data_IF_195752379570
#
_entry.id   IF_195752379570
#
_cell.length_a   1.000
_cell.length_b   1.000
_cell.length_c   1.000
_cell.angle_alpha   90.00
_cell.angle_beta   90.00
_cell.angle_gamma   90.00
#
_symmetry.space_group_name_H-M   'P 1'
#
loop_
_entity.id
_entity.type
_entity.pdbx_description
1 polymer ?
#
# COMPACT_ATOMS: atom_id res chain seq x y z
N UNK A 1 13.07 12.70 19.64
CA UNK A 1 12.50 12.30 18.35
C UNK A 1 11.80 10.87 18.37
N UNK A 2 10.68 11.09 18.28
CA UNK A 2 10.17 9.88 18.06
C UNK A 2 9.97 8.79 17.38
N UNK A 3 10.61 7.83 17.50
CA UNK A 3 10.95 6.75 16.23
C UNK A 3 10.14 6.82 14.92
N UNK A 4 8.74 7.34 15.31
CA UNK A 4 7.13 7.32 14.31
C UNK A 4 7.51 8.87 13.68
N UNK A 5 8.31 9.62 14.48
CA UNK A 5 8.66 10.90 13.51
C UNK A 5 9.80 10.70 12.87
N UNK A 6 10.64 10.05 13.32
CA UNK A 6 12.33 9.58 12.34
C UNK A 6 11.59 9.10 10.98
N UNK A 7 11.33 8.00 10.84
CA UNK A 7 10.69 7.32 9.83
C UNK A 7 9.28 8.19 8.83
N UNK A 8 8.88 8.55 9.29
CA UNK A 8 8.11 9.43 8.34
C UNK A 8 9.15 10.38 7.99
N UNK A 9 10.13 11.44 8.40
CA UNK A 9 11.03 12.25 7.57
C UNK A 9 12.22 11.56 6.75
N UNK A 10 12.59 10.24 6.82
CA UNK A 10 13.38 9.36 6.21
C UNK A 10 13.17 9.85 4.74
N UNK A 11 12.33 10.05 4.27
CA UNK A 11 11.93 9.77 2.51
C UNK A 11 11.94 11.64 2.27
N UNK A 12 11.68 12.54 3.53
CA UNK A 12 11.80 13.91 3.00
C UNK A 12 13.02 14.40 2.92
N UNK A 13 14.30 13.30 3.54
CA UNK A 13 15.41 13.77 3.66
C UNK A 13 16.27 13.13 2.41
N UNK A 14 15.14 11.97 1.79
CA UNK A 14 15.40 12.01 0.85
C UNK A 14 15.48 12.63 -0.57
N UNK A 15 14.25 13.56 -0.54
CA UNK A 15 13.94 14.10 -1.38
C UNK A 15 15.01 15.47 -1.19
N UNK A 16 15.37 16.06 -0.32
CA UNK A 16 16.18 17.07 -0.12
C UNK A 16 17.71 16.63 -1.08
N UNK A 17 18.46 15.29 -0.30
CA UNK A 17 19.45 15.45 -0.87
C UNK A 17 19.52 14.30 -1.88
N UNK A 18 18.65 13.44 -2.45
CA UNK A 18 19.05 12.71 -4.15
C UNK A 18 19.37 13.84 -5.32
N UNK A 19 18.48 15.22 -5.17
CA UNK A 19 18.79 15.55 -6.79
C UNK A 19 20.17 16.15 -6.70
N UNK A 20 20.91 16.18 -5.75
CA UNK A 20 22.12 17.09 -5.56
C UNK A 20 23.29 15.76 -5.85
N UNK A 21 23.12 14.41 -5.17
CA UNK A 21 24.25 13.37 -5.97
C UNK A 21 24.32 13.36 -7.15
N UNK A 22 25.63 12.33 -7.36
CA UNK A 22 25.96 11.92 -8.48
C UNK A 22 25.19 10.47 -8.26
N UNK A 23 24.84 9.99 -9.65
CA UNK A 23 24.10 9.04 -9.88
C UNK A 23 24.16 7.41 -8.91
N UNK A 24 25.07 7.28 -8.79
CA UNK A 24 26.27 6.32 -8.12
C UNK A 24 25.76 6.41 -6.33
N UNK A 25 25.94 7.53 -6.08
CA UNK A 25 25.65 8.13 -4.57
C UNK A 25 23.98 8.14 -4.25
N UNK A 26 23.33 8.25 -5.23
CA UNK A 26 22.00 8.26 -5.28
C UNK A 26 21.79 6.63 -4.78
N UNK A 27 21.73 5.75 -5.43
CA UNK A 27 21.25 4.28 -5.59
C UNK A 27 21.43 4.10 -3.43
N UNK A 28 23.42 4.37 -3.09
CA UNK A 28 23.88 4.21 -2.00
C UNK A 28 22.77 4.76 -0.96
N UNK A 29 22.24 6.09 -0.99
CA UNK A 29 21.57 6.74 -0.15
C UNK A 29 20.33 5.98 -0.16
N UNK A 30 19.77 5.83 -1.18
CA UNK A 30 18.54 5.47 -1.28
C UNK A 30 18.34 4.06 -0.16
N UNK A 31 19.40 3.02 -0.23
CA UNK A 31 20.08 1.91 0.26
C UNK A 31 19.86 1.81 1.64
N UNK A 32 20.55 3.20 1.83
CA UNK A 32 21.35 3.36 3.91
C UNK A 32 19.49 4.03 4.27
N UNK A 33 18.57 5.11 3.59
CA UNK A 33 17.55 5.65 4.21
C UNK A 33 16.65 4.51 4.33
N UNK A 34 16.42 3.77 3.13
CA UNK A 34 15.62 2.73 3.15
C UNK A 34 16.39 1.67 4.38
N UNK A 35 16.83 1.22 4.62
CA UNK A 35 17.39 0.15 5.34
C UNK A 35 17.13 0.85 7.15
N UNK A 36 17.47 1.76 7.71
CA UNK A 36 16.92 3.03 8.56
C UNK A 36 15.58 2.60 8.87
N UNK A 37 14.66 3.22 8.28
CA UNK A 37 13.42 2.90 8.08
C UNK A 37 12.95 1.16 7.75
N UNK A 38 13.37 0.48 7.08
CA UNK A 38 13.28 -1.18 7.69
C UNK A 38 13.67 -1.28 9.24
N UNK A 39 14.81 -0.98 9.63
CA UNK A 39 15.62 -1.10 10.85
C UNK A 39 13.85 -0.55 12.04
N UNK A 40 13.83 0.70 11.60
CA UNK A 40 12.33 1.06 12.90
C UNK A 40 11.33 0.64 12.44
N UNK A 41 10.74 0.08 11.45
CA UNK A 41 9.57 -0.60 11.21
C UNK A 41 9.39 -2.31 11.62
N UNK A 42 10.42 -2.83 11.33
CA UNK A 42 10.83 -3.99 11.78
C UNK A 42 10.62 -4.02 12.97
N UNK A 43 11.55 -3.34 13.86
CA UNK A 43 11.55 -3.23 15.51
C UNK A 43 9.70 -3.17 16.05
N UNK A 44 9.68 -2.06 15.72
CA UNK A 44 8.06 -2.37 16.07
C UNK A 44 7.16 -3.51 15.68
N UNK A 45 7.67 -4.16 14.41
CA UNK A 45 6.87 -4.97 14.06
C UNK A 45 7.16 -6.62 14.71
N UNK A 46 8.43 -6.68 15.01
CA UNK A 46 8.81 -7.81 16.05
C UNK A 46 7.96 -7.81 17.31
N UNK A 47 8.34 -6.34 17.91
CA UNK A 47 7.97 -6.03 19.17
C UNK A 47 6.42 -6.58 19.27
N UNK A 48 5.46 -6.39 18.31
CA UNK A 48 4.47 -6.55 17.95
C UNK A 48 3.63 -7.93 18.01
N UNK A 49 4.51 -8.63 17.59
CA UNK A 49 4.52 -10.23 17.60
C UNK A 49 4.82 -11.11 18.54
N UNK A 50 6.14 -10.96 19.40
CA UNK A 50 6.74 -11.34 20.53
C UNK A 50 5.76 -10.70 22.18
N UNK A 51 4.83 -9.53 21.92
CA UNK A 51 4.77 -9.28 23.06
C UNK A 51 3.25 -8.42 22.89
N UNK A 52 3.13 -7.10 23.18
CA UNK A 52 1.97 -6.33 23.12
C UNK A 52 1.97 -5.36 21.87
N UNK A 53 0.98 -5.10 21.55
CA UNK A 53 0.60 -4.13 20.12
C UNK A 53 1.58 -2.48 20.69
N UNK A 54 2.15 -2.49 19.60
CA UNK A 54 2.77 -1.02 19.93
C UNK A 54 1.53 0.13 19.64
N UNK A 55 1.62 0.70 20.54
CA UNK A 55 0.29 1.84 20.36
C UNK A 55 0.54 3.45 20.97
N UNK A 56 0.75 4.02 19.75
CA UNK A 56 1.24 5.57 19.59
C UNK A 56 0.23 6.17 19.29
N UNK A 57 0.18 7.77 20.14
CA UNK A 57 -0.83 8.77 19.58
C UNK A 57 0.04 9.84 19.35
N UNK A 58 0.18 10.32 17.77
CA UNK A 58 0.51 11.73 17.11
C UNK A 58 -0.47 13.01 17.19
N UNK A 59 -0.18 13.85 17.87
CA UNK A 59 -1.05 14.86 17.76
C UNK A 59 -1.14 15.22 15.95
N UNK A 60 -2.43 15.50 15.91
CA UNK A 60 -2.44 15.98 14.54
C UNK A 60 -3.19 17.73 14.70
N UNK A 61 -3.73 17.83 13.64
CA UNK A 61 -4.58 19.05 13.37
C UNK A 61 -5.58 19.25 13.83
N UNK A 62 -6.38 20.20 13.31
CA UNK A 62 -7.96 20.49 13.84
C UNK A 62 -8.48 19.80 12.98
N UNK A 63 -8.38 18.85 11.58
CA UNK A 63 -9.08 17.94 10.90
C UNK A 63 -8.60 17.19 10.63
N UNK A 64 -7.29 16.41 11.51
CA UNK A 64 -6.73 15.37 11.41
C UNK A 64 -7.06 14.57 12.76
N UNK A 65 -7.50 15.49 13.93
CA UNK A 65 -7.40 14.73 14.81
C UNK A 65 -6.43 14.18 15.44
N UNK A 66 -6.42 13.71 16.76
CA UNK A 66 -5.64 12.75 17.15
C UNK A 66 -5.36 11.50 16.42
N UNK A 67 -4.13 11.26 15.96
CA UNK A 67 -3.81 10.15 15.13
C UNK A 67 -3.46 8.91 15.52
N UNK A 68 -4.27 7.79 15.81
CA UNK A 68 -3.63 6.68 16.58
C UNK A 68 -2.70 5.84 15.99
N UNK A 69 -1.53 5.42 16.39
CA UNK A 69 -1.31 4.14 15.42
C UNK A 69 -0.65 3.31 16.08
N UNK A 70 -1.42 2.14 15.51
CA UNK A 70 -1.26 0.60 16.33
C UNK A 70 -0.85 -0.47 15.68
N UNK A 71 0.55 -1.10 15.43
CA UNK A 71 0.69 -2.24 14.96
C UNK A 71 0.74 -3.24 16.26
N UNK A 72 -0.22 -4.06 15.73
CA UNK A 72 -0.91 -5.33 16.32
C UNK A 72 -0.11 -6.41 15.41
N UNK A 73 -0.26 -7.57 15.45
CA UNK A 73 0.37 -8.69 15.04
C UNK A 73 -0.22 -8.99 13.16
N UNK A 74 -1.05 -8.98 13.09
CA UNK A 74 -1.43 -8.88 11.56
C UNK A 74 -0.46 -7.42 11.09
N UNK A 75 -0.56 -6.25 11.22
CA UNK A 75 0.29 -5.28 11.20
C UNK A 75 1.65 -6.01 11.14
N UNK A 76 2.37 -6.30 11.87
CA UNK A 76 3.58 -6.41 12.54
C UNK A 76 3.83 -8.09 11.08
N UNK A 77 3.16 -9.06 11.26
CA UNK A 77 3.70 -9.66 10.36
C UNK A 77 3.85 -9.28 9.04
N UNK A 78 2.71 -8.11 8.33
CA UNK A 78 2.69 -7.82 6.86
C UNK A 78 3.94 -7.08 6.78
N UNK A 79 4.13 -5.79 7.92
CA UNK A 79 5.34 -4.89 8.04
C UNK A 79 6.57 -5.59 7.85
N UNK A 80 6.97 -6.94 8.67
CA UNK A 80 8.06 -8.25 8.32
C UNK A 80 8.12 -8.36 6.90
N UNK A 81 7.53 -9.13 5.85
CA UNK A 81 7.12 -9.11 4.61
C UNK A 81 7.43 -8.31 3.79
N UNK A 82 6.83 -6.75 3.99
CA UNK A 82 7.20 -5.25 3.01
C UNK A 82 8.69 -5.16 2.91
N UNK A 83 9.06 -5.44 4.26
CA UNK A 83 10.42 -4.96 4.68
C UNK A 83 11.67 -5.86 4.17
N UNK A 84 11.16 -7.22 3.99
CA UNK A 84 12.10 -8.43 3.06
C UNK A 84 11.88 -7.98 1.40
N UNK A 85 11.01 -7.79 1.04
CA UNK A 85 10.91 -7.11 -0.43
C UNK A 85 11.68 -6.15 -0.52
N UNK A 86 11.26 -4.99 -0.08
CA UNK A 86 11.86 -3.98 -0.21
C UNK A 86 13.46 -3.62 0.01
N UNK A 87 13.63 -4.87 1.01
CA UNK A 87 15.48 -4.87 1.14
C UNK A 87 15.90 -5.36 -0.08
N UNK A 88 15.33 -6.60 -0.53
CA UNK A 88 15.82 -7.55 -1.56
C UNK A 88 15.59 -6.48 -2.95
N UNK A 89 14.37 -5.70 -2.91
CA UNK A 89 14.25 -5.14 -4.31
C UNK A 89 15.09 -3.93 -4.37
N UNK A 90 15.19 -3.30 -3.41
CA UNK A 90 16.30 -2.12 -3.33
C UNK A 90 18.06 -2.89 -3.59
N UNK A 91 18.15 -3.65 -3.21
CA UNK A 91 19.78 -4.41 -3.48
C UNK A 91 19.42 -4.69 -4.89
N UNK A 92 18.52 -5.62 -5.56
CA UNK A 92 18.66 -5.81 -6.95
C UNK A 92 18.32 -4.47 -8.27
N UNK A 93 17.47 -3.58 -7.59
CA UNK A 93 17.54 -2.26 -8.56
C UNK A 93 19.12 -1.48 -8.17
N UNK A 94 19.63 -1.17 -7.12
CA UNK A 94 20.68 -0.54 -7.48
C UNK A 94 21.80 -1.63 -8.52
N UNK A 95 21.58 -2.43 -8.56
CA UNK A 95 22.26 -3.22 -9.83
C UNK A 95 21.80 -3.16 -11.11
N UNK A 96 20.66 -3.31 -11.37
CA UNK A 96 19.57 -2.71 -12.47
C UNK A 96 19.74 -1.60 -12.93
N UNK A 97 19.11 -0.36 -12.19
CA UNK A 97 19.43 1.05 -12.06
C UNK A 97 20.96 1.43 -13.02
N UNK A 98 22.10 0.72 -12.95
CA UNK A 98 23.26 1.28 -13.51
C UNK A 98 23.31 1.23 -14.82
N UNK A 99 22.36 0.57 -15.45
CA UNK A 99 22.18 0.88 -17.32
C UNK A 99 21.70 2.13 -17.47
N UNK A 100 20.74 2.43 -16.55
CA UNK A 100 20.14 4.13 -16.95
C UNK A 100 20.92 5.32 -16.51
N UNK A 101 22.45 5.06 -16.13
CA UNK A 101 22.91 6.47 -15.24
C UNK A 101 22.91 7.88 -16.59
N UNK A 102 22.61 7.67 -17.42
CA UNK A 102 22.31 9.05 -18.63
C UNK A 102 20.99 9.48 -17.64
N UNK A 103 19.98 8.74 -17.73
CA UNK A 103 18.48 9.41 -16.76
C UNK A 103 18.64 10.12 -15.25
N UNK A 104 19.49 10.86 -15.15
CA UNK A 104 19.28 11.40 -13.95
C UNK A 104 18.58 11.93 -13.20
N UNK A 105 17.90 12.69 -13.86
CA UNK A 105 16.34 13.04 -13.16
C UNK A 105 15.14 11.50 -13.03
N UNK A 106 15.29 10.84 -13.69
CA UNK A 106 14.23 9.53 -13.79
C UNK A 106 14.86 9.12 -12.42
N UNK A 107 16.10 8.74 -12.27
CA UNK A 107 17.06 8.04 -11.25
C UNK A 107 16.47 8.73 -10.06
N UNK A 108 16.32 9.99 -10.08
CA UNK A 108 16.18 10.48 -8.82
C UNK A 108 14.95 10.15 -8.28
N UNK A 109 13.91 10.91 -9.20
CA UNK A 109 12.33 10.72 -9.31
C UNK A 109 11.90 9.16 -8.59
N UNK A 110 12.31 7.99 -8.77
CA UNK A 110 12.74 6.47 -9.23
C UNK A 110 12.93 6.36 -7.60
N UNK A 111 14.36 7.32 -7.06
CA UNK A 111 14.83 6.55 -5.64
C UNK A 111 13.73 7.08 -4.89
N UNK A 112 13.36 8.52 -4.82
CA UNK A 112 11.93 8.86 -3.87
C UNK A 112 10.58 8.65 -4.56
N UNK A 113 10.18 7.97 -4.84
CA UNK A 113 9.45 7.23 -5.16
C UNK A 113 9.12 5.98 -4.01
N UNK A 114 10.40 5.33 -4.59
CA UNK A 114 10.59 3.97 -4.27
C UNK A 114 10.34 3.69 -2.15
N UNK A 115 11.26 5.50 -1.66
CA UNK A 115 11.18 5.45 -0.64
C UNK A 115 9.79 6.44 0.27
N UNK A 116 9.60 6.57 -0.68
CA UNK A 116 8.09 7.15 -0.28
C UNK A 116 6.87 6.20 -0.24
N UNK A 117 7.00 5.32 -1.44
CA UNK A 117 6.04 3.66 -1.43
C UNK A 117 6.15 2.56 0.12
N UNK A 118 7.55 2.83 0.06
CA UNK A 118 7.93 2.06 1.17
C UNK A 118 7.06 2.94 2.84
N UNK A 119 8.05 3.70 2.77
CA UNK A 119 7.06 4.56 4.15
C UNK A 119 5.53 4.64 3.82
N UNK A 120 4.53 4.66 2.83
CA UNK A 120 3.44 4.92 2.76
C UNK A 120 2.81 3.53 2.69
N UNK A 121 3.63 2.72 2.23
CA UNK A 121 2.41 1.04 2.54
C UNK A 121 2.71 0.68 4.24
N UNK A 122 3.93 0.79 4.81
CA UNK A 122 4.19 0.95 6.06
C UNK A 122 2.81 1.41 6.90
N UNK A 123 2.76 2.74 6.49
CA UNK A 123 1.95 3.70 7.35
C UNK A 123 0.21 3.45 7.10
N UNK A 124 -0.04 2.88 6.11
CA UNK A 124 -1.22 2.05 5.70
C UNK A 124 -1.57 0.89 6.76
N UNK A 125 -0.39 0.04 7.07
CA UNK A 125 -0.41 -1.14 7.87
C UNK A 125 -0.61 -0.54 9.84
N UNK A 126 -0.38 0.29 9.59
CA UNK A 126 -0.46 1.02 11.55
C UNK A 126 -1.29 1.93 11.67
N UNK A 127 -2.02 2.50 10.41
CA UNK A 127 -2.81 3.97 10.46
C UNK A 127 -3.93 3.91 11.31
N UNK A 128 -4.86 4.05 12.59
CA UNK A 128 -5.89 4.06 12.60
C UNK A 128 -6.85 5.20 12.69
N UNK A 129 -6.35 6.40 12.06
CA UNK A 129 -7.67 7.20 11.83
C UNK A 129 -7.79 7.56 10.25
N UNK A 130 -9.01 7.35 9.79
CA UNK A 130 -9.64 7.22 8.48
C UNK A 130 -9.43 8.17 7.44
N UNK A 131 -8.96 9.33 7.68
CA UNK A 131 -8.43 10.48 6.76
C UNK A 131 -6.73 10.34 6.66
N UNK A 132 -6.30 10.20 7.70
CA UNK A 132 -4.61 10.35 7.15
C UNK A 132 -4.31 8.31 6.44
N UNK A 133 -5.22 7.76 6.96
CA UNK A 133 -5.01 6.07 5.97
C UNK A 133 -5.09 6.79 4.79
N UNK A 134 -6.44 7.54 4.19
CA UNK A 134 -6.55 7.92 2.94
C UNK A 134 -5.12 8.41 2.47
N UNK A 135 -4.96 9.80 2.78
CA UNK A 135 -3.51 9.89 2.63
C UNK A 135 -2.37 9.40 2.16
N UNK A 136 -2.56 8.54 3.37
CA UNK A 136 -1.22 6.77 3.00
C UNK A 136 -1.51 5.99 2.01
N UNK A 137 -2.62 5.96 1.66
CA UNK A 137 -3.39 4.87 0.43
C UNK A 137 -2.97 6.20 -0.83
N UNK A 138 -3.45 7.05 -1.04
CA UNK A 138 -3.09 8.11 -2.10
C UNK A 138 -1.60 8.23 -2.67
N UNK A 139 -0.96 8.24 -1.74
CA UNK A 139 0.44 8.31 -1.86
C UNK A 139 1.14 7.18 -2.12
N UNK A 140 0.45 6.04 -1.54
CA UNK A 140 0.73 4.66 -2.14
C UNK A 140 0.75 4.32 -3.60
N UNK A 141 -0.43 4.98 -4.26
CA UNK A 141 -0.69 4.74 -5.85
C UNK A 141 0.03 5.59 -6.09
N UNK A 142 0.25 6.96 -6.09
CA UNK A 142 0.89 7.81 -6.80
C UNK A 142 2.35 7.45 -6.96
N UNK A 143 2.88 7.13 -5.94
CA UNK A 143 4.36 6.46 -5.92
C UNK A 143 4.56 5.36 -6.48
N UNK A 144 3.31 4.26 -6.86
CA UNK A 144 3.69 3.12 -7.37
C UNK A 144 3.17 3.46 -8.61
N UNK A 145 2.52 4.18 -9.12
CA UNK A 145 2.37 5.46 -10.40
C UNK A 145 3.78 5.91 -11.10
N UNK A 146 4.59 6.36 -10.52
CA UNK A 146 6.10 7.10 -10.74
C UNK A 146 6.65 5.70 -10.73
N UNK A 147 6.80 4.53 -10.38
CA UNK A 147 7.71 3.49 -10.53
C UNK A 147 7.14 2.89 -11.63
N UNK A 148 5.83 2.42 -12.06
CA UNK A 148 5.34 1.92 -12.81
C UNK A 148 5.70 2.89 -14.42
N UNK A 149 5.90 4.22 -14.52
CA UNK A 149 6.12 4.99 -15.64
C UNK A 149 7.66 5.17 -15.89
N UNK A 150 8.77 4.80 -15.41
CA UNK A 150 10.05 4.62 -15.16
C UNK A 150 10.69 5.02 -16.90
N UNK A 151 10.10 4.32 -17.78
CA UNK A 151 10.27 4.29 -18.83
C UNK A 151 9.15 5.22 -20.11
N UNK A 152 9.09 6.54 -19.17
CA UNK A 152 8.00 6.92 -19.60
C UNK A 152 8.07 7.72 -21.35
N UNK A 153 9.37 7.41 -22.01
CA UNK A 153 9.51 8.13 -23.43
C UNK A 153 8.61 6.39 -24.17
N UNK A 154 8.38 5.81 -23.32
CA UNK A 154 7.69 4.25 -24.17
C UNK A 154 5.97 4.78 -23.93
N UNK A 155 5.10 5.39 -24.73
CA UNK A 155 3.73 5.51 -25.06
C UNK A 155 3.26 4.01 -24.66
N UNK A 156 3.29 2.83 -24.63
CA UNK A 156 2.53 1.44 -23.66
C UNK A 156 3.02 1.55 -22.04
N UNK A 157 4.00 2.25 -21.80
CA UNK A 157 4.67 2.53 -20.69
C UNK A 157 3.69 3.68 -19.81
N UNK A 158 3.29 4.60 -20.67
CA UNK A 158 2.15 5.89 -19.72
C UNK A 158 0.98 5.56 -19.93
N UNK A 159 0.39 4.38 -21.37
CA UNK A 159 -1.24 3.91 -20.94
C UNK A 159 -1.16 2.92 -19.58
N UNK A 160 -0.28 2.38 -19.67
CA UNK A 160 -0.50 1.00 -18.18
C UNK A 160 0.12 1.99 -17.06
N UNK A 161 0.91 3.10 -17.14
CA UNK A 161 0.77 3.24 -15.59
C UNK A 161 -0.54 4.76 -15.39
N UNK A 162 -1.66 4.76 -16.49
CA UNK A 162 -2.52 5.56 -16.38
C UNK A 162 -3.72 4.55 -15.96
N UNK A 163 -3.65 3.27 -16.36
CA UNK A 163 -4.91 2.65 -16.40
C UNK A 163 -4.81 1.96 -14.77
N UNK A 164 -3.31 1.80 -14.34
CA UNK A 164 -3.55 1.63 -13.03
C UNK A 164 -4.06 2.91 -12.01
N UNK A 165 -3.77 3.81 -12.69
CA UNK A 165 -3.66 5.29 -11.50
C UNK A 165 -5.35 5.33 -11.89
N UNK A 166 -5.94 5.53 -12.96
CA UNK A 166 -7.59 5.25 -12.62
C UNK A 166 -7.70 4.20 -12.29
N UNK A 167 -7.63 2.86 -12.17
CA UNK A 167 -8.06 2.15 -10.67
C UNK A 167 -8.20 2.14 -9.60
N UNK A 168 -6.50 2.48 -9.34
CA UNK A 168 -6.35 2.97 -7.94
C UNK A 168 -7.03 4.39 -7.45
N UNK A 169 -7.78 5.22 -8.60
CA UNK A 169 -9.00 6.40 -7.96
C UNK A 169 -10.20 5.86 -7.43
N UNK A 170 -10.79 4.76 -8.42
CA UNK A 170 -11.70 4.17 -7.99
C UNK A 170 -11.74 3.42 -6.50
N UNK A 171 -10.19 2.75 -6.15
CA UNK A 171 -10.26 2.01 -5.12
C UNK A 171 -10.50 3.09 -3.77
N UNK A 172 -10.01 4.15 -3.77
CA UNK A 172 -9.99 5.40 -3.17
C UNK A 172 -11.51 6.16 -3.02
N UNK A 173 -12.48 5.79 -4.29
CA UNK A 173 -13.73 6.09 -3.96
C UNK A 173 -14.76 5.65 -2.99
N UNK A 174 -14.60 4.66 -3.46
CA UNK A 174 -14.89 3.36 -2.06
C UNK A 174 -14.64 3.45 -1.03
N UNK A 175 -13.20 3.48 -0.31
CA UNK A 175 -12.52 4.08 0.74
C UNK A 175 -13.10 5.11 1.55
N UNK A 176 -13.48 6.35 0.81
CA UNK A 176 -13.74 7.33 0.98
C UNK A 176 -15.55 7.28 1.15
N UNK A 177 -16.17 6.54 -0.05
CA UNK A 177 -17.57 6.61 0.71
C UNK A 177 -17.77 5.66 1.98
N UNK A 178 -16.93 4.24 2.62
CA UNK A 178 -17.10 3.53 3.26
C UNK A 178 -16.57 4.61 4.86
N UNK A 179 -15.79 5.22 4.41
CA UNK A 179 -15.30 6.00 5.75
C UNK A 179 -15.86 7.07 6.08
N UNK A 180 -16.49 7.88 4.76
CA UNK A 180 -17.40 8.90 5.15
C UNK A 180 -18.56 8.78 6.02
N UNK A 181 -19.54 7.25 5.87
CA UNK A 181 -20.48 6.68 6.42
C UNK A 181 -20.02 6.54 7.64
N UNK A 182 -19.70 6.03 7.77
CA UNK A 182 -19.32 5.81 9.53
C UNK A 182 -19.38 7.35 9.78
N UNK A 183 -18.19 8.14 9.42
CA UNK A 183 -17.76 9.42 9.93
C UNK A 183 -19.33 10.38 10.72
N UNK A 184 -19.98 10.81 9.58
CA UNK A 184 -20.91 11.09 9.20
C UNK A 184 -22.50 10.71 10.38
N UNK A 185 -21.68 9.29 11.19
CA UNK A 185 -22.72 9.06 11.96
C UNK A 185 -22.18 9.09 13.43
N UNK A 186 -20.68 8.89 13.39
CA UNK A 186 -20.14 8.96 14.94
C UNK A 186 -19.12 10.38 14.83
N UNK A 187 -18.89 11.03 14.11
CA UNK A 187 -18.51 12.47 14.42
C UNK A 187 -16.71 11.98 14.62
N UNK A 188 -16.36 10.70 14.35
CA UNK A 188 -14.84 10.54 14.38
C UNK A 188 -14.52 9.64 13.39
N UNK A 189 -12.79 9.76 13.60
CA UNK A 189 -12.21 9.56 12.41
C UNK A 189 -11.79 8.20 12.75
N UNK A 190 -11.47 8.03 14.13
CA UNK A 190 -10.73 6.52 15.00
C UNK A 190 -11.45 5.33 14.47
N UNK A 191 -10.82 4.10 14.11
CA UNK A 191 -10.92 2.99 13.36
C UNK A 191 -11.91 2.44 14.37
N UNK A 192 -11.75 2.47 15.46
CA UNK A 192 -12.71 2.07 16.73
C UNK A 192 -14.25 2.68 16.52
N UNK A 193 -14.24 3.71 15.93
CA UNK A 193 -15.76 4.38 15.44
C UNK A 193 -16.56 3.24 14.61
N UNK A 194 -15.91 2.66 13.45
CA UNK A 194 -15.94 1.64 12.31
C UNK A 194 -16.69 0.53 13.33
N UNK A 195 -15.66 -0.30 14.28
CA UNK A 195 -16.22 -1.18 15.06
C UNK A 195 -17.32 -0.98 16.11
N UNK A 196 -17.16 0.25 16.86
CA UNK A 196 -18.53 0.40 17.26
C UNK A 196 -19.98 0.49 16.71
N UNK A 197 -19.80 1.44 15.09
CA UNK A 197 -20.94 1.94 14.77
C UNK A 197 -21.27 0.79 14.11
N UNK A 198 -20.93 -0.09 13.48
CA UNK A 198 -21.09 -1.84 12.64
C UNK A 198 -22.10 -2.69 13.28
N UNK A 199 -21.09 -2.85 15.27
CA UNK A 199 -21.96 -3.33 15.79
C UNK A 199 -23.82 -2.82 16.14
N UNK A 200 -23.55 -2.20 15.57
CA UNK A 200 -25.23 -1.33 16.11
C UNK A 200 -26.33 -1.15 14.71
N UNK A 201 -25.39 -1.97 13.49
CA UNK A 201 -25.84 -2.03 11.62
C UNK A 201 -26.73 -3.18 12.04
N UNK A 202 -27.89 -3.23 11.44
CA UNK A 202 -28.74 -3.89 10.59
C UNK A 202 -27.94 -5.16 10.23
N UNK A 203 -27.48 -6.77 10.09
CA UNK A 203 -26.72 -7.65 9.49
C UNK A 203 -26.39 -6.89 8.16
N UNK A 204 -27.68 -6.71 7.07
CA UNK A 204 -27.86 -6.51 5.78
C UNK A 204 -26.38 -4.80 5.54
N UNK A 205 -26.66 -3.72 6.42
CA UNK A 205 -25.99 -2.67 6.45
C UNK A 205 -24.74 -2.93 6.79
N UNK A 206 -24.85 -3.86 7.63
CA UNK A 206 -22.92 -3.95 7.83
C UNK A 206 -22.55 -4.51 6.90
N UNK A 207 -22.70 -5.84 6.12
CA UNK A 207 -22.38 -6.55 5.04
C UNK A 207 -22.27 -5.26 4.00
N UNK A 208 -23.23 -4.68 3.46
CA UNK A 208 -23.11 -2.91 2.28
C UNK A 208 -21.68 -2.39 3.37
N UNK A 209 -21.37 -1.94 4.36
CA UNK A 209 -20.75 -1.34 5.04
C UNK A 209 -19.13 -2.04 4.31
N UNK A 210 -19.01 -3.52 5.07
CA UNK A 210 -17.95 -4.12 4.37
C UNK A 210 -17.74 -4.51 2.87
N UNK A 211 -18.69 -3.97 2.03
CA UNK A 211 -18.42 -4.78 0.69
C UNK A 211 -17.88 -2.94 0.13
N UNK A 212 -18.50 -1.88 0.61
CA UNK A 212 -17.92 -0.45 0.16
C UNK A 212 -16.33 -0.50 0.33
N UNK A 213 -15.40 -1.33 1.33
CA UNK A 213 -13.85 -1.37 1.79
C UNK A 213 -13.74 -2.76 1.29
N UNK A 214 -14.02 -3.83 0.98
CA UNK A 214 -14.32 -5.28 0.27
C UNK A 214 -13.67 -4.36 -1.34
N UNK A 215 -14.47 -4.16 -1.83
CA UNK A 215 -13.93 -3.90 -3.42
C UNK A 215 -13.12 -2.80 -3.71
N UNK A 216 -12.93 -1.75 -2.67
CA UNK A 216 -11.72 -0.46 -2.63
C UNK A 216 -10.47 -1.57 -2.20
N UNK A 217 -10.47 -2.67 -1.57
CA UNK A 217 -8.98 -3.74 -1.49
C UNK A 217 -8.92 -4.39 -2.68
N UNK A 218 -9.98 -5.18 -3.19
CA UNK A 218 -9.99 -5.67 -4.18
C UNK A 218 -9.42 -5.18 -5.61
N UNK A 219 -9.96 -4.13 -5.67
CA UNK A 219 -9.09 -4.01 -7.08
C UNK A 219 -7.71 -3.53 -7.02
N UNK A 220 -7.32 -3.05 -5.66
CA UNK A 220 -5.64 -2.91 -5.01
C UNK A 220 -4.89 -4.34 -5.33
N UNK A 221 -5.69 -5.57 -4.85
CA UNK A 221 -5.28 -7.31 -4.45
C UNK A 221 -5.43 -7.53 -5.85
N UNK A 222 -6.48 -6.79 -7.05
CA UNK A 222 -6.08 -7.49 -8.72
C UNK A 222 -7.13 -8.12 -8.53
N UNK A 223 -8.20 -8.96 -7.69
CA UNK A 223 -8.90 -9.59 -7.91
C UNK A 223 -10.04 -9.34 -9.17
N UNK A 224 -10.59 -10.39 -9.83
CA UNK A 224 -11.61 -10.48 -11.12
C UNK A 224 -12.76 -9.95 -10.53
N UNK A 225 -13.40 -8.97 -11.36
CA UNK A 225 -13.08 -8.48 -12.32
C UNK A 225 -12.34 -7.47 -12.27
N UNK A 226 -11.80 -6.85 -11.35
CA UNK A 226 -11.11 -5.56 -10.94
C UNK A 226 -9.55 -5.54 -11.18
N UNK A 227 -9.37 -6.64 -11.52
CA UNK A 227 -7.67 -6.99 -12.06
C UNK A 227 -6.69 -6.57 -12.92
N UNK A 228 -7.97 -5.41 -13.99
CA UNK A 228 -7.40 -5.04 -15.05
C UNK A 228 -5.61 -4.22 -15.53
N UNK A 229 -5.34 -3.47 -14.29
CA UNK A 229 -4.65 -2.63 -14.60
C UNK A 229 -3.31 -3.86 -13.98
N UNK A 230 -3.75 -4.92 -13.87
CA UNK A 230 -2.16 -5.84 -13.49
C UNK A 230 -1.81 -6.27 -14.79
N UNK A 231 -2.29 -6.95 -15.78
CA UNK A 231 -1.37 -7.50 -16.86
C UNK A 231 -1.14 -6.26 -17.71
N UNK A 232 -1.45 -5.19 -17.48
CA UNK A 232 -0.67 -3.67 -18.28
C UNK A 232 0.52 -3.27 -17.63
N UNK A 233 0.57 -2.76 -16.23
CA UNK A 233 1.00 -2.15 -15.17
C UNK A 233 2.83 -3.34 -15.06
N UNK A 234 2.56 -4.97 -14.87
CA UNK A 234 3.65 -5.40 -14.73
C UNK A 234 4.70 -5.46 -15.53
N UNK A 235 4.51 -5.56 -17.50
CA UNK A 235 5.33 -5.84 -18.01
C UNK A 235 5.81 -4.30 -18.46
N UNK A 236 4.91 -3.11 -17.92
CA UNK A 236 5.66 -1.94 -18.04
C UNK A 236 6.70 -1.51 -16.84
N UNK A 237 6.95 -1.92 -15.93
CA UNK A 237 7.65 -1.40 -14.79
C UNK A 237 8.67 -2.08 -15.18
N UNK A 238 9.81 -1.37 -14.37
CA UNK A 238 10.91 -2.03 -14.13
C UNK A 238 11.10 -3.15 -13.36
N UNK A 239 11.98 -4.52 -13.60
CA UNK A 239 12.14 -5.60 -13.28
C UNK A 239 11.65 -5.88 -11.40
N UNK A 240 12.68 -5.31 -11.06
CA UNK A 240 12.86 -4.94 -9.50
C UNK A 240 11.33 -4.07 -9.23
N UNK A 241 10.33 -3.62 -9.77
CA UNK A 241 9.55 -2.74 -9.21
C UNK A 241 8.29 -3.82 -9.68
N UNK A 242 8.19 -4.82 -10.41
CA UNK A 242 7.70 -5.54 -11.51
C UNK A 242 7.02 -6.86 -9.84
N UNK A 243 8.17 -6.83 -9.18
CA UNK A 243 9.14 -7.66 -8.16
C UNK A 243 8.07 -7.60 -6.79
N UNK A 244 8.53 -6.21 -6.78
CA UNK A 244 7.21 -5.25 -5.70
C UNK A 244 5.88 -5.13 -5.88
N UNK A 245 5.45 -5.16 -6.83
CA UNK A 245 3.90 -5.28 -7.16
C UNK A 245 3.33 -6.35 -6.69
N UNK A 246 3.73 -7.61 -7.19
CA UNK A 246 3.26 -8.69 -6.74
C UNK A 246 3.52 -9.24 -5.54
N UNK A 247 4.63 -8.87 -5.24
CA UNK A 247 4.78 -9.20 -3.48
C UNK A 247 4.61 -8.32 -2.63
N UNK A 248 3.76 -7.00 -2.83
CA UNK A 248 3.99 -6.42 -1.51
C UNK A 248 3.10 -5.51 -2.40
N UNK A 249 2.67 -4.38 -3.08
CA UNK A 249 1.22 -4.11 -3.60
C UNK A 249 -0.48 -4.46 -3.64
N UNK A 250 -0.14 -5.73 -4.17
CA UNK A 250 -1.12 -6.56 -4.23
C UNK A 250 -1.14 -6.50 -2.86
N UNK A 251 -0.38 -7.14 -2.32
CA UNK A 251 -0.71 -7.83 -0.56
C UNK A 251 -1.03 -6.86 0.16
N UNK A 252 -1.15 -5.46 0.13
CA UNK A 252 -1.86 -4.29 0.94
C UNK A 252 -3.04 -4.60 0.66
N UNK A 253 -3.84 -4.83 -0.63
CA UNK A 253 -5.17 -4.90 -0.65
C UNK A 253 -5.62 -6.33 0.52
N UNK A 254 -5.05 -7.05 0.19
CA UNK A 254 -5.22 -8.60 0.89
C UNK A 254 -5.18 -7.64 2.86
N UNK A 255 -3.90 -7.04 3.10
CA UNK A 255 -4.38 -6.59 4.35
C UNK A 255 -5.43 -5.70 4.47
N UNK A 256 -5.38 -5.02 3.61
CA UNK A 256 -7.33 -4.20 3.63
C UNK A 256 -8.35 -4.96 4.34
N UNK A 257 -8.58 -5.72 2.90
CA UNK A 257 -9.58 -6.54 3.70
C UNK A 257 -9.72 -7.52 4.92
N UNK A 258 -8.48 -8.34 5.18
CA UNK A 258 -7.84 -8.89 6.32
C UNK A 258 -8.36 -7.51 7.87
N UNK A 259 -8.38 -6.76 7.06
CA UNK A 259 -8.23 -5.28 9.10
C UNK A 259 -9.44 -5.20 8.91
N UNK A 260 -10.25 -5.18 7.82
CA UNK A 260 -12.06 -4.43 7.38
C UNK A 260 -12.47 -5.61 8.10
N UNK A 261 -12.53 -7.05 8.07
CA UNK A 261 -13.12 -8.48 8.58
C UNK A 261 -12.54 -8.36 10.01
N UNK A 262 -11.77 -7.79 10.72
CA UNK A 262 -11.68 -8.05 12.06
C UNK A 262 -12.02 -6.64 12.78
N UNK A 263 -12.22 -5.61 12.02
CA UNK A 263 -12.91 -4.48 12.84
C UNK A 263 -14.69 -4.02 12.36
N UNK A 264 -14.91 -4.91 11.20
CA UNK A 264 -16.67 -4.63 10.99
C UNK A 264 -17.15 -6.12 11.72
N UNK A 265 -18.26 -5.46 12.42
CA UNK A 265 -18.72 -6.45 12.88
C UNK A 265 -19.88 -6.39 11.93
N UNK A 266 -19.79 -7.80 11.12
CA UNK A 266 -20.64 -7.80 9.79
C UNK A 266 -21.23 -9.46 9.95
N UNK A 267 -21.82 -10.27 9.03
CA UNK A 267 -22.63 -11.31 9.24
C UNK A 267 -21.13 -12.04 7.84
N UNK A 268 -20.95 -12.57 8.91
CA UNK A 268 -19.21 -12.92 8.66
C UNK A 268 -19.63 -14.87 7.63
N UNK A 269 -20.45 -15.18 7.76
CA UNK A 269 -20.31 -16.18 7.18
C UNK A 269 -21.13 -15.87 6.06
N UNK A 270 -22.13 -14.90 5.53
CA UNK A 270 -22.30 -14.10 4.69
C UNK A 270 -21.04 -13.48 3.44
N UNK A 271 -20.25 -12.55 4.17
CA UNK A 271 -18.85 -12.36 3.94
C UNK A 271 -17.71 -13.11 3.78
N UNK A 272 -17.68 -14.28 4.00
CA UNK A 272 -16.70 -15.33 3.89
C UNK A 272 -17.27 -15.93 2.52
N UNK A 273 -18.59 -16.32 2.22
CA UNK A 273 -18.88 -17.02 1.07
C UNK A 273 -18.88 -15.81 -0.18
N UNK A 274 -18.55 -14.84 -0.14
CA UNK A 274 -18.45 -13.55 -0.59
C UNK A 274 -16.87 -13.59 -1.12
N UNK A 275 -15.78 -13.60 -0.08
CA UNK A 275 -14.62 -13.98 -0.16
C UNK A 275 -14.09 -15.23 -0.74
N UNK A 276 -14.87 -16.25 -0.53
CA UNK A 276 -14.28 -17.55 -1.19
C UNK A 276 -14.98 -17.41 -2.64
N UNK A 277 -16.00 -16.85 -2.96
CA UNK A 277 -17.04 -17.19 -4.71
C UNK A 277 -15.44 -16.02 -5.23
N UNK A 278 -15.67 -15.37 -4.69
CA UNK A 278 -14.18 -14.12 -5.73
C UNK A 278 -12.83 -14.42 -5.88
N UNK A 279 -12.21 -14.97 -4.49
CA UNK A 279 -11.21 -15.76 -4.55
C UNK A 279 -10.75 -16.73 -5.70
N UNK A 280 -12.13 -17.89 -5.30
CA UNK A 280 -12.32 -19.07 -6.40
C UNK A 280 -12.08 -18.58 -7.78
N UNK A 281 -13.09 -17.77 -8.17
CA UNK A 281 -12.92 -16.86 -9.30
C UNK A 281 -11.65 -16.25 -10.13
N UNK A 282 -11.15 -15.46 -9.54
CA UNK A 282 -10.17 -14.87 -9.29
C UNK A 282 -8.75 -15.63 -9.62
N UNK A 283 -8.73 -17.07 -8.90
CA UNK A 283 -7.90 -18.11 -9.21
C UNK A 283 -8.10 -18.76 -10.42
N UNK A 284 -9.09 -19.43 -11.00
CA UNK A 284 -9.58 -19.78 -12.23
C UNK A 284 -8.98 -19.03 -13.22
N UNK A 285 -9.61 -18.01 -13.01
CA UNK A 285 -9.49 -16.94 -14.05
C UNK A 285 -7.79 -16.40 -14.30
N UNK A 286 -6.62 -16.56 -13.28
CA UNK A 286 -5.92 -16.29 -13.27
C UNK A 286 -4.84 -17.22 -14.16
N UNK A 287 -5.11 -18.05 -13.35
CA UNK A 287 -4.37 -19.37 -14.13
C UNK A 287 -4.86 -19.61 -15.98
N UNK A 288 -5.86 -19.10 -15.92
CA UNK A 288 -6.41 -19.44 -17.37
C UNK A 288 -5.62 -18.11 -18.47
N UNK A 289 -5.58 -16.74 -17.51
CA UNK A 289 -4.61 -15.67 -17.79
C UNK A 289 -3.58 -16.06 -18.20
N UNK A 290 -2.58 -16.64 -17.52
CA UNK A 290 -1.66 -17.00 -17.25
C UNK A 290 -0.77 -18.13 -18.87
N UNK A 291 -1.63 -19.18 -18.91
CA UNK A 291 -1.80 -19.72 -19.57
C UNK A 291 -1.58 -19.17 -21.06
N UNK A 292 -2.51 -18.28 -21.42
CA UNK A 292 -2.46 -17.36 -22.97
C UNK A 292 -1.74 -16.53 -22.72
N UNK A 293 -0.98 -15.71 -21.87
CA UNK A 293 0.62 -14.73 -21.89
C UNK A 293 1.56 -14.98 -22.72
N UNK A 294 1.59 -14.30 -23.53
CA UNK A 294 3.01 -14.13 -24.65
C UNK A 294 4.14 -13.77 -23.71
N UNK A 295 3.80 -13.05 -22.95
CA UNK A 295 4.94 -11.95 -21.98
C UNK A 295 5.10 -13.39 -20.88
N UNK A 296 6.64 -13.39 -20.47
CA UNK A 296 6.76 -13.94 -18.61
C UNK A 296 6.52 -13.16 -17.80
N UNK A 297 6.51 -11.53 -17.94
CA UNK A 297 6.58 -11.07 -16.76
C UNK A 297 5.09 -10.30 -16.49
#
# INVERSE_FOLDING_TARGET
MNLITTFVLIPFVGLLLLPFLKVRLKGVLTLVLLTINVMISGYMAVQSLTGSPVSISLPGSYVTEIIPIRIDALSGWFILIINLVFVTGALYGYSYLKSYKKRTNSLTLHSFAFLLQHASIISVCGIQNSFVFLIAWEILALSSFVLIIFEHENPVTIKAGINYLIQAHFSIVFLIVGFLWVINKTNSYDFQAITTYSSSLPGMASLILFLCFFIAFAIKAGFVPLHTWLPYAHPAAPAHVSGMMSGVIIKAGIFGILRMLLIIKTDYVAAGFLILIVSVLSGLYGVILAIIQHNLK
#
